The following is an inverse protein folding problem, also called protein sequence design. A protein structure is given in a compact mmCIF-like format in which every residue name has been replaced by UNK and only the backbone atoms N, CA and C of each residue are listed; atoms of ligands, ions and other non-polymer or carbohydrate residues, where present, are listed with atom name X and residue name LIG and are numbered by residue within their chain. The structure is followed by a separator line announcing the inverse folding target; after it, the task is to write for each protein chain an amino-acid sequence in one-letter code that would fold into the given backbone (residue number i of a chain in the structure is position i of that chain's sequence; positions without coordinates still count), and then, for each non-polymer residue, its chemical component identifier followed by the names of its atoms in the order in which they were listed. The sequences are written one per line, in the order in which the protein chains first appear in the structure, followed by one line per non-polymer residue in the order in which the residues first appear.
data_IF_346666190603
#
_entry.id   IF_346666190603
#
_cell.length_a   1.000
_cell.length_b   1.000
_cell.length_c   1.000
_cell.angle_alpha   90.00
_cell.angle_beta   90.00
_cell.angle_gamma   90.00
#
_symmetry.space_group_name_H-M   'P 1'
#
loop_
_entity.id
_entity.type
_entity.pdbx_description
1 polymer ?
#
# COMPACT_ATOMS: atom_id res chain seq x y z
N UNK A 1 -20.51 8.63 -17.58
CA UNK A 1 -19.34 7.41 -17.38
C UNK A 1 -18.13 8.59 -17.85
N UNK A 2 -17.23 8.94 -17.15
CA UNK A 2 -16.19 9.99 -17.47
C UNK A 2 -15.45 9.66 -18.77
N UNK A 3 -15.55 10.95 -19.59
CA UNK A 3 -14.70 9.91 -20.83
C UNK A 3 -12.95 10.74 -20.30
N UNK A 4 -12.24 9.68 -19.91
CA UNK A 4 -11.19 9.61 -19.69
C UNK A 4 -10.10 10.68 -20.55
N UNK A 5 -10.31 10.08 -21.75
CA UNK A 5 -9.39 10.76 -22.88
C UNK A 5 -10.11 11.93 -23.06
N UNK A 6 -11.10 12.57 -23.20
CA UNK A 6 -11.24 13.89 -23.70
C UNK A 6 -10.82 14.75 -22.03
N UNK A 7 -10.67 13.86 -21.22
CA UNK A 7 -10.55 14.79 -19.55
C UNK A 7 -9.11 15.13 -19.93
N UNK A 8 -8.27 13.83 -20.20
CA UNK A 8 -6.50 13.76 -20.57
C UNK A 8 -6.32 15.26 -21.54
N UNK A 9 -6.95 15.40 -22.64
CA UNK A 9 -6.91 16.13 -23.75
C UNK A 9 -7.38 17.52 -23.06
N UNK A 10 -8.27 17.70 -22.23
CA UNK A 10 -8.41 19.12 -21.82
C UNK A 10 -7.95 19.95 -21.18
N UNK A 11 -7.06 19.52 -20.38
CA UNK A 11 -6.59 19.56 -19.01
C UNK A 11 -5.33 20.73 -19.50
N UNK A 12 -5.41 21.90 -20.45
CA UNK A 12 -4.50 23.13 -20.78
C UNK A 12 -4.54 24.02 -19.38
N UNK A 13 -5.05 23.91 -17.89
CA UNK A 13 -5.08 25.07 -17.77
C UNK A 13 -4.91 25.18 -15.87
N UNK A 14 -4.50 25.87 -15.36
CA UNK A 14 -3.72 26.67 -13.67
C UNK A 14 -3.09 25.31 -12.80
N UNK A 15 -4.09 24.45 -12.68
CA UNK A 15 -4.03 22.98 -11.54
C UNK A 15 -4.84 22.14 -12.28
N UNK A 16 -4.38 21.19 -12.68
CA UNK A 16 -5.39 19.99 -12.19
C UNK A 16 -4.91 19.06 -11.54
N UNK A 17 -5.51 18.81 -10.09
CA UNK A 17 -4.81 18.34 -8.71
C UNK A 17 -5.35 17.16 -9.04
N UNK A 18 -4.02 16.26 -8.68
CA UNK A 18 -3.67 14.78 -9.04
C UNK A 18 -4.30 13.99 -7.60
N UNK A 19 -4.46 14.27 -6.34
CA UNK A 19 -4.48 14.04 -5.25
C UNK A 19 -5.93 15.57 -4.74
N UNK A 20 -6.91 14.58 -4.46
CA UNK A 20 -8.45 15.45 -4.77
C UNK A 20 -8.77 15.56 -3.24
N UNK A 21 -8.18 14.65 -2.21
CA UNK A 21 -8.76 14.66 -0.91
C UNK A 21 -7.41 13.93 -0.11
N UNK A 22 -7.89 14.72 1.87
CA UNK A 22 -6.51 13.46 2.64
C UNK A 22 -7.12 12.17 2.45
N UNK A 23 -8.43 12.37 2.28
CA UNK A 23 -8.76 10.73 2.12
C UNK A 23 -8.46 9.96 0.61
N UNK A 24 -8.32 10.38 -0.02
CA UNK A 24 -7.59 10.08 -1.25
C UNK A 24 -6.41 9.09 -0.97
N UNK A 25 -6.33 8.14 -0.40
CA UNK A 25 -5.56 7.35 0.54
C UNK A 25 -5.51 6.45 0.92
N UNK A 26 -4.64 5.13 1.02
CA UNK A 26 -4.98 3.71 1.51
C UNK A 26 -6.31 3.63 2.85
N UNK A 27 -6.88 2.76 3.48
CA UNK A 27 -7.34 2.89 4.38
C UNK A 27 -6.43 2.50 5.69
N UNK A 28 -5.46 1.77 5.45
CA UNK A 28 -5.06 1.39 6.37
C UNK A 28 -4.09 2.14 6.87
N UNK A 29 -3.74 3.14 5.95
CA UNK A 29 -2.93 4.78 7.17
C UNK A 29 -3.58 5.25 8.14
N UNK A 30 -5.19 5.45 7.87
CA UNK A 30 -5.96 6.14 8.62
C UNK A 30 -5.68 5.21 10.12
N UNK A 31 -6.03 3.73 9.81
CA UNK A 31 -6.16 3.06 10.83
C UNK A 31 -5.02 3.08 11.73
N UNK A 32 -3.73 2.78 10.85
CA UNK A 32 -2.49 3.10 11.59
C UNK A 32 -1.98 4.44 12.18
N UNK A 33 -2.40 5.57 11.23
CA UNK A 33 -2.51 6.99 11.71
C UNK A 33 -3.00 7.16 13.44
N UNK A 34 -4.54 6.56 12.94
CA UNK A 34 -4.95 6.61 14.89
C UNK A 34 -3.87 5.96 15.89
N UNK A 35 -3.58 4.58 15.30
CA UNK A 35 -3.04 4.13 16.39
C UNK A 35 -1.72 4.40 16.79
N UNK A 36 -1.24 5.02 16.21
CA UNK A 36 0.49 5.59 16.25
C UNK A 36 -0.08 7.07 16.99
N UNK A 37 -1.33 7.59 16.67
CA UNK A 37 -1.57 9.07 17.30
C UNK A 37 -1.99 8.86 18.99
N UNK A 38 -2.43 7.49 19.26
CA UNK A 38 -2.52 6.75 20.51
C UNK A 38 -1.49 6.37 21.32
N UNK A 39 -0.99 5.72 20.58
CA UNK A 39 0.73 4.92 21.22
C UNK A 39 2.25 5.41 20.89
N UNK A 40 2.19 6.03 19.85
CA UNK A 40 3.43 6.98 19.60
C UNK A 40 3.75 8.65 19.09
N UNK A 41 2.39 9.05 20.02
CA UNK A 41 2.77 10.61 19.52
C UNK A 41 3.50 11.45 19.51
N UNK A 42 4.26 11.61 20.45
CA UNK A 42 5.73 11.80 20.39
C UNK A 42 6.97 11.23 19.60
N UNK A 43 6.94 10.59 18.65
CA UNK A 43 8.18 10.01 17.72
C UNK A 43 8.20 10.98 16.70
N UNK A 44 9.12 11.54 16.45
CA UNK A 44 9.69 12.15 15.05
C UNK A 44 10.28 10.86 14.22
N UNK A 45 9.58 11.33 12.81
CA UNK A 45 9.99 10.39 11.91
C UNK A 45 10.64 10.83 10.63
N UNK A 46 11.16 10.80 9.54
CA UNK A 46 11.58 11.24 8.36
C UNK A 46 11.19 10.00 7.64
N UNK A 47 10.52 9.82 6.97
CA UNK A 47 10.26 9.57 5.30
C UNK A 47 10.83 9.81 4.69
N UNK A 48 11.07 8.87 3.54
CA UNK A 48 12.04 9.83 2.00
C UNK A 48 11.42 8.71 0.88
N UNK A 49 11.22 9.60 -0.01
CA UNK A 49 11.26 8.48 -1.74
C UNK A 49 12.28 7.93 -1.95
N UNK A 50 12.41 6.58 -2.62
CA UNK A 50 13.04 5.82 -3.10
C UNK A 50 12.78 5.26 -4.48
N UNK A 51 13.39 5.94 -5.65
CA UNK A 51 13.19 5.13 -7.01
C UNK A 51 14.08 4.19 -7.38
N UNK A 52 13.49 2.70 -6.89
CA UNK A 52 14.01 1.09 -6.68
C UNK A 52 14.21 1.50 -8.41
N UNK A 53 13.55 2.05 -9.16
CA UNK A 53 14.50 2.01 -10.71
C UNK A 53 14.73 2.95 -11.61
N UNK A 54 16.32 3.03 -10.72
CA UNK A 54 17.40 4.41 -11.50
C UNK A 54 17.39 4.60 -12.81
N UNK A 55 17.04 3.19 -14.03
CA UNK A 55 16.34 3.86 -15.58
C UNK A 55 15.74 4.71 -15.63
N UNK A 56 15.07 4.75 -15.09
CA UNK A 56 13.89 6.14 -14.77
C UNK A 56 14.59 7.05 -14.18
N UNK A 57 14.84 8.06 -14.73
CA UNK A 57 15.24 9.53 -14.81
C UNK A 57 13.67 10.54 -13.91
N UNK A 58 13.46 10.26 -12.56
CA UNK A 58 12.55 11.00 -12.67
C UNK A 58 12.47 12.96 -13.03
N UNK A 59 13.64 12.86 -12.25
CA UNK A 59 14.07 14.59 -13.06
C UNK A 59 14.36 15.19 -14.16
N UNK A 60 14.21 13.88 -15.25
CA UNK A 60 14.05 14.30 -16.47
C UNK A 60 12.15 14.12 -16.91
N UNK A 61 11.51 13.54 -16.02
CA UNK A 61 9.78 12.92 -16.67
C UNK A 61 9.40 13.83 -15.84
N UNK A 62 9.39 14.08 -14.74
CA UNK A 62 8.58 15.50 -14.05
C UNK A 62 9.13 16.51 -13.97
N UNK A 63 8.25 17.40 -14.29
CA UNK A 63 8.99 18.77 -13.72
C UNK A 63 8.45 18.95 -12.51
N UNK A 64 10.01 19.67 -11.96
CA UNK A 64 9.95 20.48 -10.03
C UNK A 64 8.83 21.22 -10.47
N UNK A 65 8.68 22.02 -10.77
CA UNK A 65 7.56 23.64 -10.57
C UNK A 65 6.00 22.67 -10.04
N UNK A 66 5.55 21.73 -11.29
CA UNK A 66 4.50 20.78 -11.47
C UNK A 66 4.30 19.64 -9.95
N UNK A 67 5.62 19.23 -10.06
CA UNK A 67 5.57 18.63 -8.63
C UNK A 67 5.39 19.51 -7.26
N UNK A 68 6.11 20.24 -7.08
CA UNK A 68 5.83 21.63 -6.14
C UNK A 68 4.41 22.12 -5.59
N UNK A 69 3.88 22.00 -6.84
CA UNK A 69 2.54 23.00 -7.24
C UNK A 69 1.35 21.48 -6.56
N UNK A 70 1.39 20.74 -6.81
CA UNK A 70 0.44 19.12 -6.36
C UNK A 70 0.87 18.84 -4.81
N UNK A 71 2.03 18.96 -4.70
CA UNK A 71 2.26 19.03 -3.10
C UNK A 71 2.20 20.19 -2.37
N UNK A 72 2.24 21.00 -2.44
CA UNK A 72 1.48 22.70 -2.16
C UNK A 72 0.27 22.26 -1.76
N UNK A 73 -0.38 21.99 -3.01
CA UNK A 73 -1.95 21.79 -3.28
C UNK A 73 -2.28 21.02 -1.99
N UNK A 74 -1.88 19.84 -2.19
CA UNK A 74 -2.10 18.42 -0.54
C UNK A 74 -1.84 19.25 0.71
N UNK A 75 -0.91 20.40 1.04
CA UNK A 75 -1.10 20.75 2.00
C UNK A 75 -1.91 21.73 2.12
N UNK A 76 -3.11 21.98 1.33
CA UNK A 76 -3.69 23.01 1.47
C UNK A 76 -4.97 22.13 1.77
N UNK A 77 -5.06 20.81 1.90
CA UNK A 77 -6.40 20.13 1.79
C UNK A 77 -6.63 19.80 3.51
N UNK A 78 -7.85 20.00 3.82
CA UNK A 78 -8.75 19.30 5.21
C UNK A 78 -9.81 18.82 4.87
N UNK A 79 -9.86 17.51 6.01
CA UNK A 79 -11.04 16.87 6.05
C UNK A 79 -12.31 17.72 5.62
N UNK A 80 -13.13 17.11 4.74
CA UNK A 80 -14.83 17.76 4.19
C UNK A 80 -15.73 17.11 5.48
N UNK A 81 -16.79 17.96 5.51
CA UNK A 81 -17.66 18.06 6.50
C UNK A 81 -18.61 16.34 5.59
N UNK A 82 -18.35 16.05 4.45
CA UNK A 82 -19.06 15.33 3.81
C UNK A 82 -17.96 13.52 4.20
N UNK A 83 -16.55 13.91 4.20
CA UNK A 83 -15.23 12.88 4.56
C UNK A 83 -15.10 12.43 6.56
N UNK A 84 -15.75 13.89 6.73
CA UNK A 84 -15.86 13.27 8.33
C UNK A 84 -16.94 12.45 8.93
N UNK A 85 -18.07 13.24 8.06
CA UNK A 85 -19.18 12.04 8.79
C UNK A 85 -19.44 11.02 8.08
N UNK A 86 -18.75 10.75 6.81
CA UNK A 86 -18.21 9.16 6.36
C UNK A 86 -17.75 8.36 7.61
N UNK A 87 -16.40 9.17 7.69
CA UNK A 87 -15.27 8.31 8.69
C UNK A 87 -16.23 7.99 10.07
N UNK A 88 -16.76 9.11 10.47
CA UNK A 88 -17.56 8.86 12.01
C UNK A 88 -18.50 7.66 11.96
N UNK A 89 -19.36 8.03 10.80
CA UNK A 89 -20.81 7.10 10.54
C UNK A 89 -20.69 5.76 9.75
N UNK A 90 -19.45 5.79 9.09
CA UNK A 90 -19.79 4.43 8.50
C UNK A 90 -19.43 3.44 9.48
N UNK A 91 -20.03 2.06 8.92
CA UNK A 91 -19.46 0.91 9.06
C UNK A 91 -18.22 0.46 8.58
N UNK A 92 -17.19 0.09 9.48
CA UNK A 92 -15.80 -0.20 8.88
C UNK A 92 -16.20 -1.36 9.57
N UNK A 93 -15.72 -2.87 8.55
CA UNK A 93 -15.60 -4.55 8.98
C UNK A 93 -16.48 -4.23 10.14
N UNK A 94 -17.49 -4.78 9.90
CA UNK A 94 -18.84 -5.13 11.32
C UNK A 94 -19.06 -4.06 12.63
N UNK A 95 -17.63 -2.97 12.35
CA UNK A 95 -17.47 -2.19 13.71
C UNK A 95 -17.99 -0.55 13.36
N UNK A 96 -18.81 -0.46 14.40
CA UNK A 96 -19.44 1.36 14.04
C UNK A 96 -18.52 2.11 14.74
N UNK A 97 -18.32 3.33 14.70
CA UNK A 97 -16.89 4.33 15.23
C UNK A 97 -16.01 3.66 15.20
N UNK A 98 -15.39 3.47 14.49
CA UNK A 98 -13.97 2.48 13.62
C UNK A 98 -12.82 4.05 14.23
N UNK A 99 -13.11 5.13 14.30
CA UNK A 99 -12.18 6.57 14.58
C UNK A 99 -12.61 6.38 15.66
N UNK A 100 -11.69 6.99 16.53
CA UNK A 100 -11.90 7.66 18.12
C UNK A 100 -12.08 8.76 18.15
N UNK A 101 -13.09 9.42 18.71
CA UNK A 101 -13.40 11.17 18.62
C UNK A 101 -12.25 12.02 19.13
N UNK A 102 -11.60 12.06 19.48
CA UNK A 102 -9.85 13.22 19.71
C UNK A 102 -8.99 12.64 18.50
N UNK A 103 -8.81 11.54 17.64
CA UNK A 103 -8.51 11.15 16.46
C UNK A 103 -9.22 12.18 15.04
N UNK A 104 -10.37 11.96 15.13
CA UNK A 104 -11.24 13.03 14.48
C UNK A 104 -10.79 14.11 14.26
N UNK A 105 -10.94 14.54 15.62
CA UNK A 105 -11.05 16.47 15.91
C UNK A 105 -9.96 16.35 15.78
N UNK A 106 -8.64 15.67 15.58
CA UNK A 106 -6.99 16.08 15.44
C UNK A 106 -6.99 16.00 14.00
N UNK A 107 -7.75 14.43 13.32
CA UNK A 107 -7.80 14.65 11.68
C UNK A 107 -8.61 16.04 10.71
N UNK A 108 -9.51 16.57 11.59
CA UNK A 108 -10.17 17.50 10.93
C UNK A 108 -9.33 18.87 10.73
N UNK A 109 -8.42 19.00 11.86
CA UNK A 109 -8.01 20.48 11.84
C UNK A 109 -6.42 19.76 11.16
N UNK A 110 -6.17 18.72 10.77
CA UNK A 110 -4.87 18.40 10.43
C UNK A 110 -4.54 19.17 9.16
N UNK A 111 -3.47 19.81 8.84
CA UNK A 111 -2.70 20.16 7.52
C UNK A 111 -1.33 19.82 7.58
N UNK A 112 -0.98 18.95 6.29
CA UNK A 112 0.17 18.20 5.80
C UNK A 112 1.62 18.95 6.37
N UNK A 113 2.61 18.11 7.42
CA UNK A 113 3.64 19.25 7.31
C UNK A 113 4.70 19.63 6.73
N UNK A 114 5.50 20.41 6.03
CA UNK A 114 6.52 20.78 5.13
C UNK A 114 7.15 19.52 4.59
N UNK A 115 7.26 19.52 3.12
CA UNK A 115 8.39 18.66 2.65
C UNK A 115 9.96 19.45 2.06
N UNK A 116 10.59 18.74 1.89
CA UNK A 116 12.24 18.87 1.53
C UNK A 116 11.97 18.25 -0.14
N UNK A 117 12.36 19.07 -0.83
CA UNK A 117 12.39 18.58 -2.63
C UNK A 117 13.61 19.08 -2.70
N UNK A 118 14.80 17.96 -3.44
CA UNK A 118 15.95 18.70 -4.11
C UNK A 118 16.02 18.04 -5.34
N UNK A 119 16.32 18.48 -5.89
CA UNK A 119 16.68 17.59 -7.56
C UNK A 119 18.50 17.32 -7.11
N UNK A 120 18.31 15.43 -7.64
CA UNK A 120 20.28 14.99 -7.19
C UNK A 120 20.25 14.77 -8.74
N UNK A 121 20.42 14.98 -9.56
CA UNK A 121 21.25 14.75 -11.00
C UNK A 121 19.72 14.76 -11.90
N UNK A 122 19.75 13.31 -11.82
CA UNK A 122 18.87 13.06 -13.13
C UNK A 122 17.65 12.20 -11.79
N UNK A 123 16.95 12.38 -10.86
CA UNK A 123 16.77 12.19 -9.63
C UNK A 123 16.09 12.95 -8.63
N UNK A 124 15.09 12.72 -8.30
CA UNK A 124 14.29 13.60 -6.70
C UNK A 124 14.81 12.90 -5.40
N UNK A 125 15.27 13.82 -4.30
CA UNK A 125 15.35 13.19 -3.02
C UNK A 125 13.70 14.26 -2.34
N UNK A 126 12.96 13.54 -2.21
CA UNK A 126 11.94 14.28 -1.37
C UNK A 126 11.44 13.33 -0.29
N UNK A 127 11.54 14.16 0.62
CA UNK A 127 11.88 13.92 2.19
C UNK A 127 10.67 14.66 2.98
N UNK A 128 10.14 13.94 3.96
CA UNK A 128 8.55 14.79 4.95
C UNK A 128 9.70 14.39 5.99
N UNK A 129 9.72 15.00 7.19
CA UNK A 129 9.61 15.00 8.93
C UNK A 129 9.47 15.83 9.09
N UNK A 130 8.93 15.05 10.84
CA UNK A 130 8.17 15.46 11.66
C UNK A 130 7.20 14.48 12.77
N UNK A 131 5.90 14.81 13.30
CA UNK A 131 5.51 13.52 14.28
C UNK A 131 4.78 12.84 13.10
N UNK A 132 4.80 11.06 13.33
CA UNK A 132 4.96 9.56 12.85
C UNK A 132 3.35 10.15 12.48
N UNK A 133 2.90 10.35 13.28
CA UNK A 133 0.62 10.70 12.33
C UNK A 133 0.71 11.51 11.87
N UNK A 134 1.33 12.53 11.09
CA UNK A 134 1.22 13.52 10.33
C UNK A 134 2.09 12.80 9.52
N UNK A 135 3.50 12.76 9.19
CA UNK A 135 4.46 12.53 8.43
C UNK A 135 4.11 10.79 7.58
N UNK A 136 3.53 10.38 8.20
CA UNK A 136 2.79 8.28 7.65
C UNK A 136 2.04 9.18 6.32
N UNK A 137 1.18 10.16 6.64
CA UNK A 137 0.22 10.57 5.33
C UNK A 137 0.69 10.55 4.13
N UNK A 138 2.08 11.35 4.43
CA UNK A 138 2.75 11.62 2.89
C UNK A 138 3.05 10.76 1.98
N UNK A 139 3.17 9.42 2.53
CA UNK A 139 3.57 8.12 1.60
C UNK A 139 2.38 7.80 0.40
N UNK A 140 1.21 7.84 0.57
CA UNK A 140 0.16 7.31 -0.93
C UNK A 140 0.15 8.48 -1.63
N UNK A 141 0.05 10.12 -1.33
CA UNK A 141 -0.30 11.19 -2.22
C UNK A 141 0.68 11.44 -2.74
N UNK A 142 2.35 11.16 -2.48
CA UNK A 142 3.26 11.75 -2.87
C UNK A 142 3.73 10.44 -3.83
N UNK A 143 3.66 9.20 -4.09
CA UNK A 143 3.69 8.67 -4.81
C UNK A 143 2.38 8.35 -5.73
N UNK A 144 1.51 8.73 -5.43
CA UNK A 144 0.15 9.28 -6.46
C UNK A 144 0.61 9.71 -7.47
N UNK A 145 1.17 11.30 -6.97
CA UNK A 145 1.33 12.70 -7.65
C UNK A 145 3.04 12.16 -8.78
N UNK A 146 3.52 11.85 -8.26
CA UNK A 146 5.11 11.51 -9.03
C UNK A 146 4.49 10.08 -10.18
N UNK A 147 3.74 9.70 -10.25
CA UNK A 147 3.37 7.93 -10.75
C UNK A 147 1.94 9.08 -12.02
N UNK A 148 1.43 9.95 -11.39
CA UNK A 148 0.34 10.58 -12.21
C UNK A 148 1.12 11.72 -13.13
N UNK A 149 1.97 12.69 -12.71
CA UNK A 149 2.58 13.54 -13.60
C UNK A 149 3.49 12.78 -14.32
N UNK A 150 4.12 11.61 -14.43
CA UNK A 150 5.18 11.00 -15.42
C UNK A 150 3.81 10.64 -16.14
N UNK A 151 3.29 10.00 -15.90
CA UNK A 151 2.08 9.56 -17.09
C UNK A 151 1.70 10.61 -17.83
N UNK A 152 1.15 12.07 -17.12
CA UNK A 152 0.64 13.08 -17.71
C UNK A 152 2.28 13.45 -18.96
N UNK A 153 3.19 13.20 -18.55
CA UNK A 153 4.58 13.95 -19.28
C UNK A 153 4.28 13.04 -20.97
N UNK A 154 3.83 11.98 -20.61
CA UNK A 154 4.07 10.90 -21.80
C UNK A 154 2.46 11.05 -22.70
N UNK A 155 1.47 11.22 -21.98
CA UNK A 155 0.51 11.80 -22.39
C UNK A 155 0.37 12.96 -23.43
N UNK A 156 0.69 14.10 -22.65
CA UNK A 156 0.61 15.25 -23.30
C UNK A 156 1.36 15.22 -24.57
N UNK A 157 2.48 14.29 -25.03
CA UNK A 157 2.93 14.27 -26.66
C UNK A 157 1.77 13.30 -27.23
N UNK A 158 1.10 13.02 -27.11
CA UNK A 158 -0.11 12.28 -27.74
C UNK A 158 -1.88 13.29 -28.22
N UNK A 159 -1.86 12.66 -29.85
CA UNK A 159 -3.37 13.39 -29.98
C UNK A 159 -4.25 12.86 -29.20
N UNK A 160 -5.60 13.54 -29.69
CA UNK A 160 -6.66 12.95 -29.05
C UNK A 160 -7.18 11.96 -29.70
N UNK A 161 -7.05 11.32 -30.86
CA UNK A 161 -7.26 10.38 -31.45
C UNK A 161 -6.13 9.10 -30.97
N UNK A 162 -5.45 9.38 -30.73
CA UNK A 162 -4.11 8.63 -30.22
C UNK A 162 -4.75 8.13 -28.40
N UNK A 163 -4.83 8.76 -27.72
CA UNK A 163 -5.16 8.73 -26.25
C UNK A 163 -6.55 7.87 -25.93
N UNK A 164 -7.53 8.17 -26.96
CA UNK A 164 -9.10 7.66 -27.18
C UNK A 164 -8.88 5.71 -27.60
N UNK A 165 -7.28 5.68 -28.54
CA UNK A 165 -7.32 4.33 -28.72
C UNK A 165 -6.76 3.53 -27.69
N UNK A 166 -5.19 4.83 -27.13
CA UNK A 166 -4.95 4.38 -25.80
C UNK A 166 -5.56 3.36 -24.83
N UNK A 167 -7.03 4.25 -24.06
CA UNK A 167 -7.38 4.17 -23.07
C UNK A 167 -8.60 2.96 -23.35
N UNK A 168 -9.17 3.23 -24.46
CA UNK A 168 -9.86 1.82 -25.44
C UNK A 168 -9.09 0.45 -25.31
N UNK A 169 -8.17 0.12 -25.56
CA UNK A 169 -6.89 -0.70 -25.63
C UNK A 169 -6.84 -1.16 -23.79
N UNK A 170 -6.47 -0.48 -22.65
CA UNK A 170 -6.40 -0.37 -21.94
C UNK A 170 -7.32 -0.57 -20.77
N UNK A 171 -8.32 -0.28 -21.14
CA UNK A 171 -10.07 -0.78 -20.85
C UNK A 171 -10.53 -2.32 -21.33
N UNK A 172 -10.11 -2.65 -22.59
CA UNK A 172 -9.94 -4.01 -22.83
C UNK A 172 -9.34 -5.22 -22.09
N UNK A 173 -7.75 -4.33 -21.74
CA UNK A 173 -7.32 -5.88 -21.01
C UNK A 173 -7.50 -5.48 -19.80
N UNK A 174 -7.95 -4.66 -19.11
CA UNK A 174 -8.70 -5.20 -17.22
C UNK A 174 -9.95 -5.97 -17.41
N UNK A 175 -10.46 -5.48 -18.58
CA UNK A 175 -11.99 -6.83 -18.86
C UNK A 175 -11.64 -7.64 -18.89
N UNK A 176 -10.74 -8.35 -19.84
CA UNK A 176 -10.14 -9.29 -20.13
C UNK A 176 -9.40 -10.37 -19.27
N UNK A 177 -8.93 -9.20 -18.17
CA UNK A 177 -8.68 -10.09 -17.09
C UNK A 177 -9.55 -10.45 -16.43
N UNK A 178 -10.70 -9.34 -15.61
CA UNK A 178 -11.50 -9.65 -14.92
C UNK A 178 -12.46 -11.07 -15.39
N UNK A 179 -12.49 -10.86 -17.11
CA UNK A 179 -13.05 -12.45 -17.22
C UNK A 179 -12.44 -13.68 -16.88
N UNK A 180 -10.91 -13.58 -16.69
CA UNK A 180 -10.44 -14.60 -16.44
C UNK A 180 -11.08 -14.89 -14.84
N UNK A 181 -10.78 -13.90 -14.44
CA UNK A 181 -11.15 -14.17 -12.51
C UNK A 181 -12.40 -14.95 -12.23
N UNK A 182 -13.36 -14.14 -13.31
CA UNK A 182 -14.71 -14.65 -12.98
C UNK A 182 -15.37 -16.18 -12.78
N UNK A 183 -14.07 -16.97 -13.77
CA UNK A 183 -14.41 -17.84 -13.47
C UNK A 183 -13.63 -19.02 -12.22
N UNK A 184 -13.70 -18.50 -11.28
CA UNK A 184 -12.95 -18.74 -9.95
C UNK A 184 -13.75 -18.31 -8.64
N UNK A 185 -14.33 -19.69 -8.59
CA UNK A 185 -15.76 -19.85 -7.56
C UNK A 185 -14.76 -19.55 -6.64
N UNK A 186 -15.89 -18.88 -5.72
CA UNK A 186 -15.41 -18.33 -3.77
C UNK A 186 -13.69 -17.24 -3.90
N UNK A 187 -14.06 -16.64 -5.47
CA UNK A 187 -12.33 -15.24 -5.20
C UNK A 187 -13.20 -14.45 -4.28
N UNK A 188 -11.84 -13.97 -3.50
CA UNK A 188 -12.16 -12.82 -2.73
C UNK A 188 -11.18 -11.65 -3.21
N UNK A 189 -11.20 -10.70 -3.57
CA UNK A 189 -10.17 -9.76 -4.30
C UNK A 189 -10.79 -8.28 -3.98
N UNK A 190 -9.88 -7.42 -3.19
CA UNK A 190 -9.49 -6.04 -3.31
C UNK A 190 -8.30 -5.39 -4.08
N UNK A 191 -8.90 -3.60 -4.94
CA UNK A 191 -7.95 -2.90 -5.23
C UNK A 191 -7.08 -2.25 -3.85
N UNK A 192 -6.09 -2.74 -4.49
CA UNK A 192 -4.89 -2.26 -3.79
C UNK A 192 -3.83 -1.00 -4.41
N UNK A 193 -4.12 -0.83 -5.43
CA UNK A 193 -3.35 0.25 -6.42
C UNK A 193 -3.06 1.55 -6.43
N UNK A 194 -3.60 1.98 -5.27
CA UNK A 194 -3.71 3.53 -5.08
C UNK A 194 -2.15 4.04 -5.18
N UNK A 195 -1.39 4.01 -4.51
CA UNK A 195 0.27 4.65 -4.33
C UNK A 195 0.77 4.09 -5.92
N UNK A 196 0.51 3.41 -7.27
CA UNK A 196 1.08 3.48 -8.64
C UNK A 196 -0.13 3.41 -9.36
N UNK A 197 -0.88 4.05 -9.41
CA UNK A 197 -1.69 4.34 -9.93
C UNK A 197 -1.87 5.12 -11.50
N UNK A 198 -2.31 4.72 -12.42
CA UNK A 198 -1.88 5.44 -13.73
C UNK A 198 -2.52 7.28 -13.36
N UNK A 199 -3.83 6.79 -13.17
CA UNK A 199 -4.18 8.40 -12.38
C UNK A 199 -5.20 7.83 -11.49
N UNK A 200 -6.32 8.95 -10.93
CA UNK A 200 -7.05 9.10 -9.75
C UNK A 200 -8.49 8.44 -11.14
N UNK A 201 -8.54 9.09 -12.03
CA UNK A 201 -9.75 8.78 -12.93
C UNK A 201 -9.58 7.27 -13.37
N UNK A 202 -8.92 6.91 -13.34
CA UNK A 202 -7.93 5.13 -14.23
C UNK A 202 -8.72 4.14 -12.88
N UNK A 203 -7.82 4.36 -11.88
CA UNK A 203 -8.33 3.30 -10.45
C UNK A 203 -10.24 3.81 -10.85
N UNK A 204 -10.20 4.95 -10.24
CA UNK A 204 -11.95 4.67 -9.97
C UNK A 204 -12.71 4.04 -10.99
N UNK A 205 -12.11 4.13 -12.60
CA UNK A 205 -12.53 3.24 -13.66
C UNK A 205 -12.51 1.79 -13.07
N UNK A 206 -11.22 1.03 -12.73
CA UNK A 206 -10.73 -0.14 -12.52
C UNK A 206 -11.75 -0.50 -11.73
N UNK A 207 -11.68 0.71 -10.53
CA UNK A 207 -12.77 -0.25 -9.45
C UNK A 207 -14.29 -0.39 -9.95
N UNK A 208 -14.83 0.23 -10.80
CA UNK A 208 -15.75 0.52 -11.43
C UNK A 208 -16.28 -1.02 -12.09
N UNK A 209 -15.34 -1.31 -12.84
CA UNK A 209 -15.00 -2.71 -13.75
C UNK A 209 -14.80 -3.85 -12.94
N UNK A 210 -14.03 -3.56 -11.61
CA UNK A 210 -14.57 -4.75 -10.85
C UNK A 210 -16.00 -5.14 -10.28
N UNK A 211 -16.44 -4.01 -9.58
CA UNK A 211 -17.60 -3.76 -9.17
C UNK A 211 -18.43 -4.91 -10.14
N UNK A 212 -18.70 -4.45 -11.37
CA UNK A 212 -19.72 -4.81 -12.44
C UNK A 212 -19.11 -6.56 -12.73
N UNK A 213 -17.45 -6.42 -13.13
CA UNK A 213 -17.37 -7.87 -13.47
C UNK A 213 -17.25 -8.71 -12.19
N UNK A 214 -17.18 -8.60 -11.10
CA UNK A 214 -17.35 -9.77 -10.15
C UNK A 214 -18.20 -9.43 -9.17
N UNK A 215 -18.70 -8.67 -9.17
CA UNK A 215 -19.69 -8.75 -8.46
C UNK A 215 -19.78 -8.56 -6.82
N UNK A 216 -19.68 -9.81 -6.38
CA UNK A 216 -19.59 -10.40 -4.83
C UNK A 216 -18.20 -10.74 -4.33
N UNK A 217 -17.67 -11.13 -5.52
CA UNK A 217 -15.88 -11.31 -5.52
C UNK A 217 -15.34 -10.30 -5.05
N UNK A 218 -15.59 -9.25 -5.62
CA UNK A 218 -14.92 -7.86 -5.67
C UNK A 218 -15.20 -7.45 -3.93
N UNK A 219 -13.94 -7.27 -3.09
CA UNK A 219 -14.77 -7.27 -1.78
C UNK A 219 -14.46 -5.96 -1.12
N UNK A 220 -13.71 -4.60 -1.96
CA UNK A 220 -13.69 -3.37 -1.46
C UNK A 220 -12.60 -2.58 -2.27
N UNK A 221 -12.16 -1.79 -1.90
CA UNK A 221 -10.45 -0.96 -2.68
C UNK A 221 -9.83 -0.27 -1.04
N UNK A 222 -8.69 -0.14 -1.31
CA UNK A 222 -8.04 0.11 0.03
C UNK A 222 -8.09 2.20 -0.17
N UNK A 223 -8.89 2.63 -1.43
CA UNK A 223 -8.29 4.24 -1.71
C UNK A 223 -9.95 4.33 -0.89
N UNK A 224 -9.76 5.24 0.06
CA UNK A 224 -10.60 5.68 1.00
C UNK A 224 -12.07 6.93 0.46
N UNK A 225 -11.89 7.65 -0.38
CA UNK A 225 -12.17 8.41 -1.29
C UNK A 225 -13.11 7.55 -2.42
N UNK A 226 -12.03 6.54 -2.83
CA UNK A 226 -13.05 6.01 -4.45
C UNK A 226 -13.97 4.74 -3.35
N UNK A 227 -13.78 4.29 -2.22
CA UNK A 227 -14.65 3.15 -1.50
C UNK A 227 -15.75 4.30 -0.59
N UNK A 228 -15.81 5.48 -0.47
CA UNK A 228 -16.77 6.26 -0.23
C UNK A 228 -17.87 7.08 -1.11
N UNK A 229 -17.01 6.82 -2.45
CA UNK A 229 -17.97 7.65 -3.77
C UNK A 229 -18.61 6.49 -4.28
N UNK A 230 -17.57 5.23 -4.61
CA UNK A 230 -18.47 3.67 -4.79
C UNK A 230 -19.65 2.97 -4.09
N UNK A 231 -20.02 3.32 -3.02
CA UNK A 231 -20.42 2.88 -1.86
C UNK A 231 -20.06 1.37 -1.10
N UNK A 232 -18.68 0.96 -1.78
CA UNK A 232 -17.93 0.00 -1.47
C UNK A 232 -17.18 -0.28 -0.24
N UNK A 233 -16.63 -1.20 0.09
CA UNK A 233 -15.77 -1.22 1.22
C UNK A 233 -14.71 -0.50 1.31
N UNK A 234 -14.06 0.04 2.56
CA UNK A 234 -12.63 -0.06 2.32
C UNK A 234 -11.63 -0.28 3.30
N UNK A 235 -10.91 -1.31 2.71
CA UNK A 235 -10.14 -2.03 2.99
C UNK A 235 -8.53 -1.94 3.51
N UNK A 236 -8.21 -2.76 4.48
CA UNK A 236 -7.19 -1.89 4.98
C UNK A 236 -6.69 -2.96 6.07
N UNK A 237 -5.08 -3.44 6.35
CA UNK A 237 -4.63 -4.06 7.36
C UNK A 237 -3.70 -3.18 8.19
N UNK A 238 -2.52 -3.36 8.58
CA UNK A 238 -1.41 -2.59 8.82
C UNK A 238 -0.30 -2.82 8.01
N UNK A 239 0.24 -2.25 8.31
CA UNK A 239 2.19 -2.08 6.78
C UNK A 239 3.18 -2.02 8.22
N UNK A 240 4.39 -2.90 7.15
CA UNK A 240 5.36 -2.77 7.68
C UNK A 240 6.35 -1.68 8.48
N UNK A 241 5.83 0.30 8.21
CA UNK A 241 6.31 0.79 8.82
C UNK A 241 6.01 0.81 10.05
N UNK A 242 4.70 0.58 10.58
CA UNK A 242 4.50 -0.13 12.33
C UNK A 242 5.60 -0.66 12.80
N UNK A 243 6.08 -1.92 12.41
CA UNK A 243 7.13 -2.59 13.39
C UNK A 243 8.56 -2.12 12.84
N UNK A 244 8.80 -1.31 11.55
CA UNK A 244 9.90 -0.93 11.48
C UNK A 244 10.63 0.57 12.25
N UNK A 245 9.27 1.14 12.82
CA UNK A 245 9.63 1.95 13.35
C UNK A 245 10.00 1.66 14.81
N UNK A 246 8.92 1.20 15.54
CA UNK A 246 9.16 0.06 16.84
C UNK A 246 10.84 -0.18 16.98
N UNK A 247 11.13 -1.31 16.18
CA UNK A 247 12.51 -1.58 16.24
C UNK A 247 13.39 -0.42 16.26
N UNK A 248 13.18 0.39 15.59
CA UNK A 248 14.66 1.87 15.54
C UNK A 248 13.83 2.08 16.56
N UNK A 249 12.93 2.25 17.41
CA UNK A 249 12.74 2.71 18.63
C UNK A 249 13.10 1.76 19.96
N UNK A 250 13.75 0.81 19.69
CA UNK A 250 14.50 -0.04 20.84
C UNK A 250 16.03 0.40 21.22
N UNK A 251 16.32 0.27 22.51
CA UNK A 251 17.64 0.48 23.17
C UNK A 251 18.37 -0.46 22.92
N UNK A 252 17.78 -1.78 22.82
CA UNK A 252 18.68 -3.01 23.05
C UNK A 252 18.51 -4.14 22.03
N UNK A 253 18.85 -5.49 22.13
CA UNK A 253 18.63 -6.45 21.21
C UNK A 253 17.22 -7.18 21.64
N UNK A 254 17.39 -6.78 23.01
CA UNK A 254 15.73 -7.61 23.16
C UNK A 254 14.17 -7.21 23.79
N UNK A 255 14.83 -5.53 23.71
CA UNK A 255 13.46 -5.04 23.50
C UNK A 255 13.27 -4.69 21.35
N UNK A 256 14.14 -4.98 20.75
CA UNK A 256 14.48 -5.23 19.26
C UNK A 256 13.75 -6.34 18.99
N UNK A 257 13.97 -7.64 19.46
CA UNK A 257 13.43 -9.14 19.60
C UNK A 257 12.01 -8.59 19.39
N UNK A 258 11.65 -7.79 20.60
CA UNK A 258 9.90 -7.68 21.49
C UNK A 258 9.31 -7.03 20.64
N UNK A 259 10.19 -5.77 19.71
CA UNK A 259 8.92 -4.77 18.95
C UNK A 259 8.06 -5.46 18.16
N UNK A 260 8.35 -6.37 16.77
CA UNK A 260 7.20 -6.96 16.44
C UNK A 260 6.28 -6.98 16.80
N UNK A 261 5.68 -7.56 18.09
CA UNK A 261 5.04 -8.03 18.87
C UNK A 261 4.36 -6.72 19.75
N UNK A 262 5.14 -6.29 20.25
CA UNK A 262 4.90 -5.29 20.74
C UNK A 262 3.40 -3.99 20.03
N UNK A 263 3.69 -4.07 18.49
CA UNK A 263 3.28 -3.32 17.99
C UNK A 263 1.68 -3.92 17.02
N UNK A 264 1.85 -5.27 17.36
CA UNK A 264 0.68 -6.30 17.33
C UNK A 264 -0.33 -6.12 18.82
N UNK A 265 0.76 -5.99 19.85
CA UNK A 265 -0.54 -6.15 20.89
C UNK A 265 -1.28 -5.21 21.23
N UNK A 266 -0.07 -3.37 20.77
CA UNK A 266 -1.10 -2.05 20.34
C UNK A 266 -2.03 -2.03 19.75
N UNK A 267 -2.05 -3.02 18.08
CA UNK A 267 -3.31 -2.92 17.55
C UNK A 267 -4.07 -3.87 17.86
N UNK A 268 -4.02 -4.61 18.82
CA UNK A 268 -5.10 -5.74 19.34
C UNK A 268 -5.50 -5.17 20.30
N UNK A 269 -5.71 -4.19 20.87
CA UNK A 269 -6.46 -3.31 21.67
C UNK A 269 -7.07 -2.39 21.09
N UNK A 270 -7.00 -1.99 19.78
CA UNK A 270 -7.98 -1.16 19.30
C UNK A 270 -8.73 -1.90 17.75
N UNK A 271 -8.28 -2.71 17.18
CA UNK A 271 -9.18 -3.73 16.95
C UNK A 271 -9.08 -5.02 16.75
N UNK A 272 -10.55 -5.88 16.60
CA UNK A 272 -10.74 -7.25 16.09
C UNK A 272 -11.10 -7.38 15.22
N UNK A 273 -11.26 -9.22 14.95
CA UNK A 273 -12.00 -9.22 13.75
C UNK A 273 -11.09 -9.83 12.27
N UNK A 274 -11.39 -8.99 11.54
CA UNK A 274 -10.93 -8.92 9.91
C UNK A 274 -9.68 -7.99 10.06
N UNK A 275 -9.57 -7.43 10.98
CA UNK A 275 -8.59 -6.32 10.42
C UNK A 275 -7.17 -6.90 11.67
N UNK A 276 -7.30 -7.94 12.58
CA UNK A 276 -6.63 -8.80 12.94
C UNK A 276 -5.55 -9.62 12.30
N UNK A 277 -4.91 -9.05 10.66
CA UNK A 277 -4.01 -9.72 10.21
C UNK A 277 -2.24 -9.59 10.47
N UNK A 278 -1.82 -10.70 10.69
CA UNK A 278 -0.29 -11.01 10.95
C UNK A 278 0.67 -10.29 9.94
N UNK A 279 1.39 -9.27 9.69
CA UNK A 279 2.35 -9.17 8.79
C UNK A 279 4.22 -9.74 8.91
N UNK A 280 4.07 -10.66 9.21
CA UNK A 280 5.20 -11.34 9.48
C UNK A 280 6.63 -11.22 8.96
N UNK A 281 6.32 -10.52 7.80
CA UNK A 281 7.78 -10.26 6.68
C UNK A 281 8.84 -9.16 7.32
N UNK A 282 8.15 -8.81 7.87
CA UNK A 282 9.79 -7.19 7.80
C UNK A 282 10.93 -7.70 8.09
N UNK A 283 10.73 -8.77 9.39
CA UNK A 283 12.36 -9.14 9.38
C UNK A 283 12.17 -11.03 9.12
N UNK A 284 11.48 -11.73 8.55
CA UNK A 284 11.59 -12.68 7.80
C UNK A 284 10.40 -13.07 8.52
N UNK A 285 9.12 -14.03 7.80
CA UNK A 285 8.41 -15.23 7.98
C UNK A 285 8.32 -15.88 9.09
N UNK A 286 9.34 -16.67 8.70
CA UNK A 286 9.56 -18.00 9.88
C UNK A 286 10.05 -17.78 10.87
N UNK A 287 11.01 -16.52 11.03
CA UNK A 287 11.49 -16.79 12.86
C UNK A 287 10.45 -15.69 13.57
N UNK A 288 9.83 -14.75 12.59
CA UNK A 288 8.32 -14.31 13.49
C UNK A 288 7.48 -15.35 13.95
N UNK A 289 7.10 -16.16 12.84
CA UNK A 289 6.40 -17.46 13.47
C UNK A 289 6.66 -18.24 14.50
N UNK A 290 7.73 -18.78 14.38
CA UNK A 290 8.74 -19.59 15.61
C UNK A 290 8.53 -19.37 17.07
N UNK A 291 8.62 -17.94 17.03
CA UNK A 291 9.00 -17.13 18.03
C UNK A 291 7.37 -16.28 18.77
N UNK A 292 6.55 -15.82 17.78
CA UNK A 292 4.99 -15.92 17.87
C UNK A 292 4.37 -16.23 19.54
N UNK A 293 3.94 -15.45 20.51
CA UNK A 293 3.05 -15.75 21.53
C UNK A 293 1.97 -16.41 21.17
N UNK A 294 1.57 -17.23 21.45
CA UNK A 294 0.47 -17.84 21.28
C UNK A 294 -0.51 -17.86 21.36
N UNK A 295 -1.28 -16.14 21.91
CA UNK A 295 -1.89 -15.47 21.43
C UNK A 295 -2.33 -14.78 20.25
N UNK A 296 -0.91 -15.03 19.29
CA UNK A 296 -1.44 -14.38 18.35
C UNK A 296 -2.17 -15.61 16.92
N UNK A 297 -1.89 -17.00 17.42
CA UNK A 297 -2.20 -17.68 16.45
C UNK A 297 -3.68 -17.90 16.40
N UNK A 298 -4.67 -17.25 17.23
CA UNK A 298 -5.83 -17.06 17.46
C UNK A 298 -6.39 -15.69 16.61
N UNK A 299 -5.36 -14.99 16.11
CA UNK A 299 -5.39 -14.00 15.25
C UNK A 299 -5.89 -14.52 13.97
N UNK A 300 -6.91 -13.46 12.85
CA UNK A 300 -8.01 -13.86 11.73
C UNK A 300 -6.64 -14.36 10.59
N UNK A 301 -5.81 -14.12 10.49
CA UNK A 301 -4.79 -14.40 9.44
C UNK A 301 -3.86 -14.01 8.88
N UNK A 302 -2.81 -13.93 8.31
CA UNK A 302 -1.75 -13.72 7.65
C UNK A 302 -1.30 -13.18 6.43
N UNK A 303 -0.78 -11.80 6.44
CA UNK A 303 -0.94 -11.21 4.24
C UNK A 303 0.90 -11.50 4.18
N UNK A 304 0.83 -12.34 3.44
CA UNK A 304 2.01 -12.49 2.32
C UNK A 304 2.25 -11.32 1.67
N UNK A 305 3.65 -10.62 1.69
CA UNK A 305 3.46 -9.74 1.34
C UNK A 305 5.25 -9.38 0.73
N UNK A 306 6.09 -10.60 0.71
CA UNK A 306 7.33 -10.75 0.03
C UNK A 306 7.77 -12.28 0.45
N UNK A 307 8.69 -12.85 -0.86
CA UNK A 307 9.08 -14.12 -0.86
C UNK A 307 7.94 -14.65 -2.00
N UNK A 308 8.57 -16.19 -1.81
CA UNK A 308 7.53 -16.89 -2.73
C UNK A 308 6.00 -17.44 -1.96
N UNK A 309 5.22 -16.91 -2.79
CA UNK A 309 3.89 -16.78 -2.06
C UNK A 309 3.31 -18.02 -1.52
N UNK A 310 3.57 -19.16 -2.36
CA UNK A 310 2.96 -20.29 -2.04
C UNK A 310 3.33 -21.26 -0.49
N UNK A 311 5.57 -20.74 -0.33
CA UNK A 311 6.18 -21.22 0.78
C UNK A 311 5.46 -20.42 1.69
N UNK A 312 5.65 -19.19 1.85
CA UNK A 312 5.04 -18.28 2.61
C UNK A 312 3.69 -18.93 3.45
N UNK A 313 2.69 -19.02 2.44
CA UNK A 313 1.28 -19.63 2.77
C UNK A 313 1.59 -20.97 3.89
N UNK A 314 2.48 -21.83 3.19
CA UNK A 314 2.63 -23.25 3.58
C UNK A 314 3.08 -22.89 5.41
N UNK A 315 3.97 -21.81 5.08
CA UNK A 315 4.92 -21.90 6.98
C UNK A 315 3.42 -21.44 7.79
N UNK A 316 2.16 -20.27 7.11
CA UNK A 316 1.33 -19.78 7.96
C UNK A 316 0.45 -21.21 8.46
N UNK A 317 0.21 -21.87 7.31
CA UNK A 317 -0.43 -22.83 7.76
C UNK A 317 -0.30 -24.44 8.47
N UNK A 318 1.30 -24.31 8.15
CA UNK A 318 2.16 -25.34 9.42
C UNK A 318 2.13 -24.85 10.60
N UNK A 319 2.34 -23.09 10.68
CA UNK A 319 2.62 -23.04 12.35
C UNK A 319 1.16 -22.71 12.66
N UNK A 320 -0.16 -22.70 12.61
CA UNK A 320 -1.12 -22.62 12.59
C UNK A 320 -1.71 -23.82 13.10
N UNK A 321 -1.75 -25.38 12.57
CA UNK A 321 -1.56 -26.63 12.68
C UNK A 321 -0.50 -27.06 14.31
N UNK A 322 0.77 -26.72 14.17
CA UNK A 322 1.42 -26.64 15.28
C UNK A 322 0.75 -25.93 16.49
N UNK A 323 -0.27 -24.91 16.26
CA UNK A 323 -0.46 -24.04 17.43
C UNK A 323 -2.09 -25.02 17.88
N UNK A 324 -2.44 -25.70 17.17
CA UNK A 324 -3.27 -26.13 17.37
C UNK A 324 -4.82 -25.46 16.82
N UNK A 325 -4.59 -24.99 16.12
CA UNK A 325 -5.77 -24.14 15.28
C UNK A 325 -6.07 -24.76 14.23
N UNK A 326 -7.32 -24.57 13.03
CA UNK A 326 -7.69 -25.09 12.39
C UNK A 326 -7.41 -23.88 11.08
N UNK A 327 -6.85 -23.76 9.80
CA UNK A 327 -6.35 -23.16 8.91
C UNK A 327 -7.68 -22.91 8.00
N UNK A 328 -8.49 -23.68 8.32
CA UNK A 328 -9.37 -23.52 7.63
C UNK A 328 -10.02 -22.78 7.62
N UNK A 329 -10.04 -22.24 9.04
CA UNK A 329 -10.96 -21.11 9.24
C UNK A 329 -10.52 -19.52 9.58
N UNK A 330 -8.57 -19.79 8.73
CA UNK A 330 -7.96 -18.69 9.02
C UNK A 330 -7.68 -17.81 7.74
N UNK A 331 -7.32 -16.91 7.31
CA UNK A 331 -7.00 -16.11 6.32
C UNK A 331 -5.62 -16.11 5.50
N UNK A 332 -5.61 -15.94 4.56
CA UNK A 332 -4.61 -15.78 3.69
C UNK A 332 -4.90 -15.02 2.54
N UNK A 333 -3.96 -13.24 2.97
CA UNK A 333 -4.15 -12.27 1.85
C UNK A 333 -2.57 -12.22 1.34
N UNK A 334 -2.97 -12.04 -0.09
CA UNK A 334 -1.76 -12.71 -1.14
C UNK A 334 -1.83 -10.91 -1.53
N UNK A 335 -0.64 -9.96 -1.29
CA UNK A 335 -0.60 -9.06 -2.24
C UNK A 335 0.68 -8.57 -2.75
N UNK A 336 1.99 -9.12 -2.54
CA UNK A 336 2.78 -9.13 -3.58
C UNK A 336 3.10 -8.84 -4.81
N UNK A 337 2.80 -7.95 -6.01
CA UNK A 337 2.92 -7.99 -7.31
C UNK A 337 1.95 -9.22 -7.90
N UNK A 338 0.69 -9.08 -7.40
CA UNK A 338 0.15 -9.94 -8.37
C UNK A 338 -0.19 -10.08 -9.47
N UNK A 339 0.33 -10.83 -10.93
CA UNK A 339 -0.88 -11.29 -11.76
C UNK A 339 -2.14 -11.88 -11.68
N UNK A 340 -2.69 -11.97 -13.34
CA UNK A 340 -3.99 -13.18 -13.03
C UNK A 340 -3.74 -14.45 -12.88
N UNK A 341 -2.19 -14.97 -13.62
CA UNK A 341 -2.32 -16.34 -14.05
C UNK A 341 -1.73 -16.53 -12.16
N UNK A 342 -0.92 -15.88 -11.42
CA UNK A 342 -0.87 -16.18 -10.11
C UNK A 342 -1.97 -15.98 -9.25
N UNK A 343 -2.34 -15.17 -9.65
CA UNK A 343 -3.87 -15.18 -8.36
C UNK A 343 -4.65 -16.54 -8.35
N UNK A 344 -4.62 -17.17 -9.98
CA UNK A 344 -5.63 -18.29 -10.76
C UNK A 344 -4.60 -19.20 -9.71
N UNK A 345 -3.16 -19.54 -9.76
CA UNK A 345 -2.38 -20.45 -9.64
C UNK A 345 -2.94 -20.96 -7.78
N UNK A 346 -2.44 -19.82 -6.95
CA UNK A 346 -2.58 -19.64 -5.66
C UNK A 346 -3.97 -19.93 -5.32
N UNK A 347 -4.80 -19.39 -5.77
CA UNK A 347 -6.23 -19.99 -5.36
C UNK A 347 -6.72 -21.20 -5.71
N UNK A 348 -6.19 -21.70 -6.63
CA UNK A 348 -6.08 -23.41 -6.89
C UNK A 348 -5.63 -24.23 -6.12
N UNK A 349 -4.29 -23.59 -5.37
CA UNK A 349 -3.22 -24.19 -4.63
C UNK A 349 -3.74 -24.17 -3.30
N UNK A 350 -4.73 -23.17 -2.48
CA UNK A 350 -4.98 -23.28 -1.29
C UNK A 350 -6.41 -22.68 -0.59
N UNK A 351 -7.37 -23.24 -2.33
CA UNK A 351 -8.87 -22.91 -1.90
C UNK A 351 -9.10 -23.95 -1.22
N UNK A 352 -10.06 -24.12 -0.15
CA UNK A 352 -10.03 -24.86 0.65
C UNK A 352 -9.58 -25.73 1.94
N UNK A 353 -8.23 -25.00 2.07
CA UNK A 353 -7.35 -25.66 2.68
C UNK A 353 -7.12 -24.37 4.39
N UNK A 354 -7.29 -22.98 3.40
CA UNK A 354 -7.65 -21.37 4.30
C UNK A 354 -8.47 -20.40 3.11
N UNK A 355 -9.16 -19.57 4.12
CA UNK A 355 -9.97 -18.44 3.20
C UNK A 355 -8.80 -17.51 2.55
N UNK A 356 -8.69 -18.03 1.25
CA UNK A 356 -7.61 -17.11 0.34
C UNK A 356 -8.68 -15.96 -0.03
N UNK A 357 -7.31 -14.91 -0.03
CA UNK A 357 -7.92 -13.27 -0.63
C UNK A 357 -7.03 -12.87 -0.99
N UNK A 358 -6.69 -11.80 -2.47
CA UNK A 358 -5.94 -11.06 -2.93
C UNK A 358 -6.05 -9.49 -3.20
N UNK A 359 -4.76 -8.89 -2.35
CA UNK A 359 -4.76 -7.31 -2.71
C UNK A 359 -4.20 -7.19 -4.56
N UNK A 360 -5.11 -6.57 -4.91
CA UNK A 360 -4.45 -6.41 -6.46
C UNK A 360 -3.91 -4.96 -6.79
N UNK A 361 -2.71 -4.86 -7.22
CA UNK A 361 -1.78 -3.55 -6.50
C UNK A 361 -1.88 -2.79 -8.06
N UNK A 362 -0.83 -2.67 -8.71
CA UNK A 362 0.11 -2.01 -10.36
C UNK A 362 -0.62 -2.74 -10.94
N UNK A 363 -0.85 -4.03 -11.42
CA UNK A 363 -1.43 -4.46 -12.49
C UNK A 363 -2.75 -4.39 -12.76
N UNK A 364 -3.60 -3.91 -11.63
CA UNK A 364 -4.90 -3.42 -12.20
C UNK A 364 -4.88 -1.96 -12.37
N UNK A 365 -4.02 -1.30 -11.42
CA UNK A 365 -4.38 0.14 -11.92
C UNK A 365 -3.67 0.52 -13.08
N UNK A 366 -2.38 0.67 -13.46
CA UNK A 366 -1.37 0.77 -14.15
C UNK A 366 -0.51 -0.15 -15.41
N UNK A 367 -1.30 -1.14 -15.56
CA UNK A 367 -1.19 -1.75 -16.86
C UNK A 367 -1.09 -1.32 -17.92
N UNK A 368 -0.48 -0.15 -18.41
CA UNK A 368 -0.23 0.40 -20.04
C UNK A 368 1.12 -0.46 -20.86
N UNK A 369 1.55 -1.75 -20.12
CA UNK A 369 2.56 -2.20 -21.04
C UNK A 369 2.57 -2.39 -22.26
N UNK A 370 3.33 -1.86 -23.06
CA UNK A 370 3.56 -2.17 -24.43
C UNK A 370 2.47 -1.41 -25.19
N UNK A 371 1.75 -0.44 -24.69
CA UNK A 371 0.28 0.32 -25.52
C UNK A 371 0.87 1.69 -25.87
N UNK A 372 2.44 1.78 -25.73
CA UNK A 372 2.81 3.20 -26.37
C UNK A 372 3.78 2.52 -26.17
N UNK A 373 5.05 3.57 -27.67
CA UNK A 373 5.95 3.32 -27.91
C UNK A 373 7.25 3.51 -26.90
N UNK A 374 8.62 2.58 -26.60
CA UNK A 374 9.20 2.22 -26.05
C UNK A 374 8.71 2.29 -24.18
N UNK A 375 7.13 1.27 -24.52
CA UNK A 375 6.76 0.87 -23.26
C UNK A 375 6.96 2.12 -22.38
N UNK A 376 6.84 3.24 -22.31
CA UNK A 376 7.05 4.56 -21.58
C UNK A 376 5.88 4.77 -20.83
N UNK A 377 5.12 4.04 -20.53
CA UNK A 377 3.84 3.92 -19.41
C UNK A 377 4.25 2.51 -18.94
N UNK A 378 5.09 1.70 -18.73
CA UNK A 378 5.11 0.57 -17.95
C UNK A 378 5.20 1.00 -16.34
N UNK A 379 4.82 0.48 -15.77
CA UNK A 379 5.01 1.09 -14.24
C UNK A 379 6.76 0.59 -13.62
N UNK A 380 7.03 1.19 -12.77
CA UNK A 380 8.04 1.25 -12.31
C UNK A 380 8.21 0.98 -10.56
N UNK A 381 9.15 0.89 -10.09
CA UNK A 381 9.26 0.66 -8.94
C UNK A 381 9.40 1.89 -7.91
N UNK A 382 8.83 3.19 -7.55
CA UNK A 382 9.10 3.89 -6.61
C UNK A 382 8.07 3.32 -5.24
N UNK A 383 8.95 3.90 -3.89
CA UNK A 383 7.89 3.58 -2.80
C UNK A 383 8.92 5.07 -1.86
N UNK A 384 7.60 5.06 -0.93
CA UNK A 384 8.29 6.18 0.30
C UNK A 384 8.23 5.58 1.29
N UNK A 385 8.86 5.66 2.42
CA UNK A 385 9.29 4.57 3.56
C UNK A 385 9.63 5.51 4.79
N UNK A 386 9.50 5.22 6.09
CA UNK A 386 10.12 5.77 7.12
C UNK A 386 10.99 5.31 7.18
N UNK A 387 12.45 6.44 6.86
CA UNK A 387 14.44 6.16 6.80
C UNK A 387 14.84 6.39 8.24
N UNK A 388 14.36 6.95 9.26
CA UNK A 388 15.00 7.23 10.06
C UNK A 388 13.38 7.08 11.37
N UNK A 389 13.96 6.86 12.98
CA UNK A 389 12.80 7.72 13.63
C UNK A 389 13.90 8.23 14.86
N UNK A 390 13.35 9.05 15.74
CA UNK A 390 13.86 9.60 16.45
C UNK A 390 15.62 9.46 16.95
N UNK A 391 16.20 10.21 15.27
CA UNK A 391 17.48 9.86 14.78
C UNK A 391 18.18 8.32 14.48
N UNK A 392 17.56 7.52 15.17
CA UNK A 392 18.03 6.03 14.81
C UNK A 392 17.48 5.77 13.24
N UNK A 393 18.23 4.72 12.50
CA UNK A 393 17.72 4.96 11.49
C UNK A 393 16.62 2.90 10.94
N UNK A 394 15.67 3.28 10.29
CA UNK A 394 14.79 2.51 10.32
C UNK A 394 15.19 0.85 9.52
N UNK A 395 14.96 -0.37 9.19
CA UNK A 395 15.68 -1.96 8.85
C UNK A 395 14.20 -2.07 8.35
N UNK A 396 14.26 -2.73 7.26
CA UNK A 396 13.31 -3.75 6.86
C UNK A 396 14.16 -4.45 6.20
N UNK A 397 14.70 -6.22 6.11
CA UNK A 397 14.49 -7.20 5.87
C UNK A 397 14.09 -7.71 4.38
N UNK A 398 13.05 -8.18 5.14
CA UNK A 398 11.94 -8.96 4.17
C UNK A 398 12.13 -10.26 4.25
N UNK A 399 11.09 -11.19 3.55
CA UNK A 399 11.88 -12.44 2.90
C UNK A 399 12.19 -12.68 1.68
N UNK A 400 12.67 -11.73 0.88
CA UNK A 400 13.44 -11.52 0.20
C UNK A 400 14.25 -10.70 0.13
N UNK A 401 15.93 -11.03 0.00
CA UNK A 401 17.39 -10.41 0.69
C UNK A 401 17.44 -9.03 -0.53
N UNK A 402 16.97 -9.36 -1.72
CA UNK A 402 17.48 -8.26 -2.63
C UNK A 402 16.37 -6.86 -1.99
N UNK A 403 15.56 -6.81 -1.40
CA UNK A 403 14.09 -5.88 -0.80
C UNK A 403 14.93 -5.13 0.55
N UNK A 404 15.95 -5.83 1.13
CA UNK A 404 16.43 -5.44 2.64
C UNK A 404 16.83 -3.88 2.07
N UNK A 405 16.44 -3.05 3.17
CA UNK A 405 17.12 -1.68 3.40
C UNK A 405 17.32 -0.91 4.40
N UNK A 406 18.41 -0.43 5.03
CA UNK A 406 19.10 0.60 6.10
C UNK A 406 20.62 0.38 6.19
N UNK A 407 20.91 1.23 7.22
CA UNK A 407 22.81 0.97 7.17
C UNK A 407 22.67 -0.52 6.94
N UNK A 408 24.17 -0.78 6.87
CA UNK A 408 24.95 -2.20 6.40
C UNK A 408 25.04 -2.56 8.15
N UNK A 409 25.86 -2.32 8.75
CA UNK A 409 25.97 -2.79 10.28
C UNK A 409 24.46 -2.88 11.09
N UNK A 410 23.41 -2.18 10.98
CA UNK A 410 21.87 -2.23 11.17
C UNK A 410 21.47 -3.33 10.71
N UNK A 411 21.35 -3.90 9.22
CA UNK A 411 20.97 -5.02 8.63
C UNK A 411 21.47 -6.25 9.18
N UNK A 412 23.05 -5.94 9.40
CA UNK A 412 23.56 -7.30 9.91
C UNK A 412 23.17 -7.52 11.33
N UNK A 413 23.12 -6.61 12.23
CA UNK A 413 22.37 -6.42 13.37
C UNK A 413 20.83 -7.44 13.65
N UNK A 414 20.16 -6.70 13.06
CA UNK A 414 18.71 -6.47 12.82
C UNK A 414 18.91 -8.78 12.35
N UNK A 415 19.75 -8.83 11.39
CA UNK A 415 19.56 -10.05 11.25
C UNK A 415 19.82 -11.28 11.73
N UNK A 416 20.60 -11.29 12.51
CA UNK A 416 21.56 -11.61 14.15
C UNK A 416 20.37 -11.86 15.02
N UNK A 417 19.85 -10.63 15.35
CA UNK A 417 18.31 -10.62 16.45
C UNK A 417 17.12 -11.73 16.14
N UNK A 418 16.93 -11.71 14.61
CA UNK A 418 15.78 -11.98 14.27
C UNK A 418 16.15 -13.25 13.35
N UNK A 419 17.28 -13.73 13.60
CA UNK A 419 18.17 -15.39 13.50
C UNK A 419 17.60 -15.60 11.67
N UNK A 420 17.69 -14.56 11.16
CA UNK A 420 17.68 -14.62 9.44
C UNK A 420 18.38 -15.80 9.08
N UNK A 421 18.14 -16.86 8.88
CA UNK A 421 18.55 -17.74 7.91
C UNK A 421 19.25 -17.06 5.99
N UNK A 422 19.65 -18.50 5.56
CA UNK A 422 19.88 -18.06 4.18
C UNK A 422 18.36 -17.97 3.81
N UNK A 423 18.43 -16.99 2.96
CA UNK A 423 17.06 -16.50 1.67
C UNK A 423 17.43 -16.83 0.51
N UNK A 424 16.70 -17.16 -0.04
CA UNK A 424 16.70 -17.22 -1.74
C UNK A 424 16.25 -16.14 -2.08
N UNK A 425 17.80 -15.50 -3.34
CA UNK A 425 16.77 -13.90 -4.03
C UNK A 425 16.14 -14.02 -5.14
N UNK A 426 15.26 -13.76 -4.88
CA UNK A 426 13.67 -13.30 -5.94
C UNK A 426 14.08 -12.13 -6.70
N UNK A 427 13.80 -12.43 -7.84
CA UNK A 427 13.55 -10.98 -8.96
C UNK A 427 12.43 -10.20 -8.46
N UNK A 428 12.77 -8.50 -8.14
CA UNK A 428 11.73 -7.98 -7.69
C UNK A 428 10.88 -7.41 -8.68
N UNK A 429 9.72 -8.02 -9.10
CA UNK A 429 8.64 -7.48 -9.98
C UNK A 429 7.97 -6.16 -9.65
N UNK A 430 7.15 -5.31 -10.77
CA UNK A 430 6.54 -4.49 -10.02
C UNK A 430 5.11 -4.36 -10.51
#
# INVERSE_FOLDING_TARGET
MVDIATRVYNHKWKIDPIVRSLIDTDFYKLLMCQSVFRNKPQTNVVFSLINRSNHVPLAKLVDEGELREQLDHIRSLSLSRGESTWLRGNMFYGKRQMFRPDFMEWFENLRLPPYHLERKGDQYELTFEGKWHEVMLWEIPALAVIMELRSRAVLNEMRRFELQVLYARAMTRVWEKIEKLQKLEGLSIADFGTRRRHSFLWQDWCVQAMIEGLGDAFTGTSNCLIAMRREVEAIGTNAHELPMVYCALAENDEELARAPYEVLSDWHEEHEGNLRIILPDTYGTKGFLENAPDWLAGWTGVRVDSGDPAEGAEIAINWWKSRGEDPTQKRIIFSDALDVDKIIELHKQFSGRTKVSFGWGTLLTNDFRGLVPGDRLAPFSLVCKAASANGRPTVKLSDNPEKAMGPKDEIERYKRVFHVGKQKAIKVEV
#
